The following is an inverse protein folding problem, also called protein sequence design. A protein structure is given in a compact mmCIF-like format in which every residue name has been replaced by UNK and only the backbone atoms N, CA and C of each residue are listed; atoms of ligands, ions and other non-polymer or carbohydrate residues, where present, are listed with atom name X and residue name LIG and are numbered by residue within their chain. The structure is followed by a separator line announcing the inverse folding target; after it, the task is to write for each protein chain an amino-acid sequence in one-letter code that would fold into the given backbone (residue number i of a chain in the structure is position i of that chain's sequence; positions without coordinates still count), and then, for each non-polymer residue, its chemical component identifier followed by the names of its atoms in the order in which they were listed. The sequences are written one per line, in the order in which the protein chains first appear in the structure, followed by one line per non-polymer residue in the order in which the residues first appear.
data_IF_122570040149
#
_entry.id   IF_122570040149
#
_cell.length_a   1.000
_cell.length_b   1.000
_cell.length_c   1.000
_cell.angle_alpha   90.00
_cell.angle_beta   90.00
_cell.angle_gamma   90.00
#
_symmetry.space_group_name_H-M   'P 1'
#
loop_
_entity.id
_entity.type
_entity.pdbx_description
1 polymer ?
#
# COMPACT_ATOMS: atom_id res chain seq x y z
N UNK A 1 8.57 -25.92 30.13
CA UNK A 1 7.58 -25.42 29.40
C UNK A 1 6.25 -25.56 29.20
N UNK A 2 5.19 -24.57 30.12
CA UNK A 2 3.67 -24.13 30.66
C UNK A 2 3.26 -24.17 28.97
N UNK A 3 2.25 -24.83 28.73
CA UNK A 3 1.16 -24.66 27.41
C UNK A 3 0.19 -24.11 28.28
N UNK A 4 -0.01 -22.92 27.48
CA UNK A 4 -1.32 -22.09 27.52
C UNK A 4 -2.20 -22.84 26.22
N UNK A 5 -3.77 -22.71 26.80
CA UNK A 5 -5.23 -23.50 26.01
C UNK A 5 -4.62 -23.47 24.59
N UNK A 6 -4.76 -24.31 23.73
CA UNK A 6 -4.63 -23.57 22.37
C UNK A 6 -5.92 -24.95 22.03
N UNK A 7 -6.47 -24.70 20.17
CA UNK A 7 -7.18 -25.54 20.01
C UNK A 7 -7.01 -26.48 18.76
N UNK A 8 -5.47 -25.87 18.24
CA UNK A 8 -5.48 -26.86 16.90
C UNK A 8 -4.11 -27.29 17.18
N UNK A 9 -3.99 -28.33 17.03
CA UNK A 9 -2.98 -29.52 17.18
C UNK A 9 -1.53 -29.50 16.58
N UNK A 10 -2.20 -29.10 15.27
CA UNK A 10 -1.00 -28.69 14.14
C UNK A 10 -0.32 -27.74 14.72
N UNK A 11 -1.45 -26.58 14.73
CA UNK A 11 -0.27 -25.25 15.93
C UNK A 11 0.64 -25.50 16.76
N UNK A 12 0.10 -26.28 17.82
CA UNK A 12 0.86 -26.61 18.95
C UNK A 12 1.93 -27.30 18.74
N UNK A 13 1.91 -28.19 18.00
CA UNK A 13 2.88 -29.41 17.82
C UNK A 13 4.39 -28.55 17.18
N UNK A 14 3.66 -27.82 16.02
CA UNK A 14 4.78 -26.93 15.14
C UNK A 14 5.00 -25.76 16.14
N UNK A 15 4.51 -25.25 16.90
CA UNK A 15 4.89 -24.18 17.85
C UNK A 15 5.71 -24.89 19.12
N UNK A 16 5.14 -25.64 19.44
CA UNK A 16 6.33 -26.41 21.01
C UNK A 16 7.48 -26.97 20.18
N UNK A 17 7.80 -27.55 18.79
CA UNK A 17 8.76 -27.96 18.20
C UNK A 17 9.69 -26.88 17.78
N UNK A 18 9.32 -25.93 17.22
CA UNK A 18 10.16 -24.21 16.98
C UNK A 18 10.81 -24.11 18.41
N UNK A 19 9.81 -24.25 19.74
CA UNK A 19 11.11 -23.83 20.73
C UNK A 19 11.55 -24.55 20.99
N UNK A 20 11.49 -25.85 21.11
CA UNK A 20 12.09 -26.57 21.61
C UNK A 20 13.40 -26.90 20.98
N UNK A 21 13.69 -26.45 19.42
CA UNK A 21 14.94 -26.25 18.82
C UNK A 21 15.73 -25.33 19.07
N UNK A 22 14.73 -24.04 19.65
CA UNK A 22 15.79 -22.87 19.65
C UNK A 22 16.31 -22.87 21.41
N UNK A 23 15.71 -23.33 22.26
CA UNK A 23 16.41 -23.76 23.74
C UNK A 23 17.31 -24.92 23.54
N UNK A 24 17.69 -25.90 22.73
CA UNK A 24 18.57 -26.78 22.24
C UNK A 24 19.50 -25.57 21.64
N UNK A 25 19.83 -24.61 21.33
CA UNK A 25 20.44 -24.03 20.58
C UNK A 25 20.27 -23.69 19.12
N UNK A 26 19.44 -24.18 18.10
CA UNK A 26 19.36 -24.34 16.79
C UNK A 26 18.88 -22.26 16.87
N UNK A 27 19.49 -22.02 15.61
CA UNK A 27 18.78 -20.90 15.13
C UNK A 27 17.42 -20.94 14.83
N UNK A 28 16.60 -19.65 15.13
CA UNK A 28 15.76 -19.61 14.77
C UNK A 28 15.05 -19.28 12.91
N UNK A 29 15.03 -20.19 12.70
CA UNK A 29 15.07 -20.53 11.18
C UNK A 29 13.61 -19.29 10.33
N UNK A 30 13.55 -18.33 11.35
CA UNK A 30 11.79 -17.20 11.42
C UNK A 30 13.01 -16.05 9.84
N UNK A 31 12.81 -16.47 8.70
CA UNK A 31 13.02 -15.20 8.27
C UNK A 31 12.20 -13.79 8.10
N UNK A 32 12.58 -13.11 9.28
CA UNK A 32 12.21 -11.67 9.60
C UNK A 32 11.75 -10.66 8.78
N UNK A 33 12.35 -11.09 7.28
CA UNK A 33 12.74 -10.32 6.27
C UNK A 33 10.90 -9.25 5.63
N UNK A 34 11.13 -7.85 6.29
CA UNK A 34 10.18 -6.71 5.78
C UNK A 34 9.10 -7.07 6.35
N UNK A 35 8.89 -7.36 7.82
CA UNK A 35 7.50 -7.44 8.62
C UNK A 35 7.16 -6.17 9.42
N UNK A 36 5.94 -5.26 8.34
CA UNK A 36 6.08 -4.42 8.95
C UNK A 36 4.46 -4.31 9.45
N UNK A 37 3.96 -3.99 11.16
CA UNK A 37 3.21 -4.17 11.63
C UNK A 37 1.89 -3.82 10.82
N UNK A 38 0.27 -3.85 11.37
CA UNK A 38 -0.42 -3.94 10.87
C UNK A 38 -0.58 -2.40 11.27
N UNK A 39 -1.46 -1.56 10.78
CA UNK A 39 -2.23 0.06 11.26
C UNK A 39 -2.63 -0.05 13.03
N UNK A 40 -3.73 -1.21 12.86
CA UNK A 40 -4.27 -1.42 14.11
C UNK A 40 -3.09 -2.07 15.58
N UNK A 41 -2.30 -2.74 15.05
CA UNK A 41 -0.99 -3.60 15.96
C UNK A 41 -0.36 -2.02 16.44
N UNK A 42 0.33 -1.87 15.71
CA UNK A 42 0.99 -0.57 15.82
C UNK A 42 0.32 0.53 16.71
N UNK A 43 -1.14 1.15 16.24
CA UNK A 43 -1.57 1.83 17.22
C UNK A 43 -1.61 1.29 18.44
N UNK A 44 -2.04 -0.04 18.50
CA UNK A 44 -2.27 -0.70 20.05
C UNK A 44 -0.71 -0.35 21.13
N UNK A 45 0.48 -1.09 20.35
CA UNK A 45 1.71 -0.85 20.70
C UNK A 45 2.03 0.68 21.22
N UNK A 46 1.13 1.34 20.21
CA UNK A 46 1.72 3.16 20.58
C UNK A 46 0.87 3.24 21.90
N UNK A 47 -0.39 2.97 22.23
CA UNK A 47 -0.88 3.35 23.15
C UNK A 47 -0.62 2.63 24.76
N UNK A 48 -0.16 1.42 24.46
CA UNK A 48 0.37 0.75 25.37
C UNK A 48 1.88 1.14 26.10
N UNK A 49 2.62 1.86 25.20
CA UNK A 49 3.56 2.37 25.33
C UNK A 49 3.36 3.99 26.14
N UNK A 50 2.32 4.70 25.80
CA UNK A 50 1.95 5.80 26.89
C UNK A 50 1.91 5.86 28.49
N UNK A 51 1.38 4.58 28.21
CA UNK A 51 0.23 3.76 29.65
C UNK A 51 1.74 3.90 30.56
N UNK A 52 2.58 2.35 29.86
CA UNK A 52 3.29 1.67 30.45
C UNK A 52 4.85 2.88 30.92
N UNK A 53 4.99 4.27 30.17
CA UNK A 53 5.80 5.01 30.20
C UNK A 53 6.17 5.59 31.80
N UNK A 54 4.92 5.64 32.54
CA UNK A 54 4.76 6.25 33.52
C UNK A 54 5.62 5.26 34.85
N UNK A 55 5.29 3.50 34.43
CA UNK A 55 6.37 2.89 35.25
C UNK A 55 7.52 2.03 34.66
N UNK A 56 7.76 2.50 33.50
CA UNK A 56 8.75 1.68 32.96
C UNK A 56 9.68 3.20 32.07
N UNK A 57 10.46 3.82 33.06
CA UNK A 57 11.24 5.20 31.95
C UNK A 57 11.95 4.70 30.99
N UNK A 58 12.63 3.31 31.16
CA UNK A 58 13.29 3.19 29.84
C UNK A 58 12.62 3.01 28.35
N UNK A 59 11.22 2.92 28.61
CA UNK A 59 10.59 2.87 27.46
C UNK A 59 10.30 3.85 26.66
N UNK A 60 11.06 5.51 27.05
CA UNK A 60 10.87 6.87 26.28
C UNK A 60 11.49 6.60 25.29
N UNK A 61 12.85 6.06 25.31
CA UNK A 61 13.65 6.16 24.14
C UNK A 61 13.05 5.41 22.63
N UNK A 62 12.38 4.00 23.01
CA UNK A 62 11.20 3.21 22.52
C UNK A 62 10.06 3.74 21.72
N UNK A 63 9.92 4.70 22.24
CA UNK A 63 8.23 5.35 21.87
C UNK A 63 8.29 6.30 21.18
N UNK A 64 9.96 6.97 21.69
CA UNK A 64 10.46 8.36 20.73
C UNK A 64 10.82 7.86 19.29
N UNK A 65 11.77 6.56 19.32
CA UNK A 65 11.94 6.01 18.27
C UNK A 65 11.20 5.26 16.94
N UNK A 66 9.86 4.76 17.75
CA UNK A 66 8.84 4.18 17.29
C UNK A 66 7.88 4.97 16.25
N UNK A 67 7.90 6.34 17.18
CA UNK A 67 6.75 7.54 16.02
C UNK A 67 7.61 8.21 15.09
N UNK A 68 9.14 8.35 15.38
CA UNK A 68 9.65 9.03 14.50
C UNK A 68 9.53 7.89 12.82
N UNK A 69 9.48 6.82 13.40
CA UNK A 69 9.70 5.67 12.02
C UNK A 69 8.40 5.33 11.62
N UNK A 70 7.41 5.49 12.24
CA UNK A 70 5.64 5.75 11.77
C UNK A 70 5.81 7.31 10.32
N UNK A 71 6.18 8.64 11.42
CA UNK A 71 5.86 9.34 10.58
C UNK A 71 6.79 9.37 9.52
N UNK A 72 8.31 8.61 9.20
CA UNK A 72 8.17 8.56 8.20
C UNK A 72 8.23 7.96 7.19
N UNK A 73 7.73 6.85 7.35
CA UNK A 73 6.92 5.95 6.96
C UNK A 73 5.68 6.58 6.24
N UNK A 74 4.85 7.17 7.36
CA UNK A 74 2.99 7.80 6.67
C UNK A 74 3.81 8.69 5.46
N UNK A 75 4.76 9.43 5.75
CA UNK A 75 5.28 10.95 4.65
C UNK A 75 5.17 9.97 3.05
N UNK A 76 6.07 8.71 3.46
CA UNK A 76 6.97 7.96 2.26
C UNK A 76 5.73 7.68 1.51
N UNK A 77 4.47 7.08 1.90
CA UNK A 77 3.63 6.54 1.78
C UNK A 77 2.00 7.23 1.01
N UNK A 78 2.41 8.70 1.63
CA UNK A 78 1.75 9.86 1.12
C UNK A 78 2.34 10.18 -0.33
N UNK A 79 3.49 10.58 -0.07
CA UNK A 79 4.49 10.69 -1.55
C UNK A 79 4.05 9.79 -2.64
N UNK A 80 4.17 8.46 -2.44
CA UNK A 80 3.67 6.98 -3.17
C UNK A 80 2.46 7.93 -3.99
N UNK A 81 1.24 7.78 -3.32
CA UNK A 81 -0.17 7.90 -3.42
C UNK A 81 -0.10 8.90 -4.37
N UNK A 82 0.69 10.04 -3.89
CA UNK A 82 0.11 11.73 -4.48
C UNK A 82 1.22 10.91 -6.03
N UNK A 83 2.24 10.45 -6.42
CA UNK A 83 3.05 9.90 -7.26
C UNK A 83 1.94 9.15 -8.29
N UNK A 84 1.31 8.28 -7.84
CA UNK A 84 0.76 7.38 -8.36
C UNK A 84 -0.97 8.08 -8.70
N UNK A 85 -1.70 9.16 -8.28
CA UNK A 85 -2.71 10.03 -8.45
C UNK A 85 -2.31 11.08 -10.06
N UNK A 86 -0.79 11.23 -9.66
CA UNK A 86 -0.16 12.20 -10.73
C UNK A 86 -0.32 11.53 -12.09
N UNK A 87 0.34 10.16 -11.95
CA UNK A 87 0.72 9.57 -13.39
C UNK A 87 -0.87 8.83 -13.94
N UNK A 88 -1.78 8.69 -13.25
CA UNK A 88 -3.31 8.46 -13.29
C UNK A 88 -3.67 9.22 -14.10
N UNK A 89 -3.55 10.54 -13.75
CA UNK A 89 -3.68 12.10 -14.32
C UNK A 89 -2.72 12.70 -15.34
N UNK A 90 -2.02 11.58 -16.02
CA UNK A 90 -1.58 12.03 -17.18
C UNK A 90 -3.01 12.53 -18.00
N UNK A 91 -3.11 13.72 -18.03
CA UNK A 91 -4.26 13.96 -18.60
C UNK A 91 -3.96 13.45 -20.36
N UNK A 92 -4.49 13.19 -21.04
CA UNK A 92 -4.94 12.85 -22.75
C UNK A 92 -4.50 14.38 -23.20
N UNK A 93 -3.71 14.46 -23.44
CA UNK A 93 -2.80 15.96 -24.65
C UNK A 93 -4.26 16.45 -25.10
N UNK A 94 -4.33 17.75 -24.59
CA UNK A 94 -5.31 18.25 -24.67
C UNK A 94 -5.83 18.54 -26.37
N UNK A 95 -4.79 18.47 -26.99
CA UNK A 95 -4.89 18.31 -28.72
C UNK A 95 -5.44 17.01 -28.70
N UNK A 96 -5.12 15.92 -28.12
CA UNK A 96 -5.74 14.64 -28.43
C UNK A 96 -7.89 15.09 -28.03
N UNK A 97 -8.19 15.58 -27.68
CA UNK A 97 -9.43 16.67 -27.77
C UNK A 97 -10.07 16.88 -28.80
N UNK A 98 -8.72 17.53 -29.64
CA UNK A 98 -9.17 18.12 -30.59
C UNK A 98 -9.06 17.51 -32.16
N UNK A 99 -9.97 16.26 -32.25
CA UNK A 99 -9.98 14.98 -32.56
C UNK A 99 -10.19 15.44 -34.18
N UNK A 100 -9.40 14.28 -35.14
CA UNK A 100 -9.81 14.19 -36.80
C UNK A 100 -10.99 14.15 -37.21
N UNK A 101 -11.98 14.24 -36.34
CA UNK A 101 -13.08 13.68 -36.74
C UNK A 101 -13.84 15.21 -37.04
N UNK A 102 -13.42 16.05 -36.44
CA UNK A 102 -14.01 17.42 -36.96
C UNK A 102 -13.64 17.85 -38.47
N UNK A 103 -12.67 17.43 -38.66
CA UNK A 103 -11.82 17.54 -40.43
C UNK A 103 -12.37 16.80 -40.99
N UNK A 104 -12.38 15.35 -40.88
CA UNK A 104 -13.51 14.34 -41.81
C UNK A 104 -15.15 14.63 -41.68
N UNK A 105 -15.45 15.53 -40.75
CA UNK A 105 -17.01 15.68 -40.87
C UNK A 105 -17.19 16.77 -42.03
N UNK A 106 -16.33 17.76 -42.26
CA UNK A 106 -15.80 19.20 -43.03
C UNK A 106 -15.90 18.33 -44.70
N UNK A 107 -15.13 17.47 -44.71
CA UNK A 107 -14.29 16.69 -45.81
C UNK A 107 -15.68 15.78 -46.14
N UNK A 108 -16.47 14.99 -45.51
CA UNK A 108 -17.38 14.49 -46.39
C UNK A 108 -18.98 15.46 -46.40
N UNK A 109 -18.92 16.10 -45.83
CA UNK A 109 -19.87 17.52 -45.58
C UNK A 109 -20.19 18.09 -47.23
N UNK A 110 -19.01 18.22 -47.73
CA UNK A 110 -18.40 19.18 -48.92
C UNK A 110 -18.07 17.93 -49.87
N UNK A 111 -18.16 16.70 -49.70
CA UNK A 111 -18.29 15.58 -50.61
C UNK A 111 -19.79 15.23 -51.08
N UNK A 112 -20.23 14.95 -49.99
CA UNK A 112 -22.00 15.06 -50.07
C UNK A 112 -22.22 15.97 -50.41
N UNK A 113 -22.36 17.45 -50.48
CA UNK A 113 -22.87 18.71 -51.21
C UNK A 113 -22.67 18.48 -52.60
N UNK A 114 -21.46 18.41 -52.84
CA UNK A 114 -20.73 18.40 -54.15
C UNK A 114 -21.59 16.90 -54.97
N UNK A 115 -21.33 15.82 -54.54
CA UNK A 115 -22.60 15.02 -55.34
C UNK A 115 -23.98 15.18 -55.10
N UNK A 116 -24.55 15.62 -54.55
CA UNK A 116 -25.83 16.38 -54.66
C UNK A 116 -26.22 16.96 -55.81
N UNK A 117 -25.33 18.18 -56.17
CA UNK A 117 -25.45 19.34 -57.33
C UNK A 117 -25.51 18.47 -58.20
N UNK A 118 -24.24 17.30 -58.36
CA UNK A 118 -24.21 16.90 -59.66
C UNK A 118 -25.14 15.75 -59.66
N UNK A 119 -26.20 15.62 -59.36
CA UNK A 119 -27.16 14.67 -59.68
C UNK A 119 -28.77 15.43 -59.93
N UNK A 120 -28.80 16.63 -59.79
CA UNK A 120 -29.57 17.87 -60.18
C UNK A 120 -29.43 18.37 -61.23
N UNK A 121 -28.66 17.72 -61.78
CA UNK A 121 -28.23 18.59 -63.48
C UNK A 121 -28.43 16.80 -64.75
#
# INVERSE_FOLDING_TARGET
MSIYCSYNLRSISSSATAVVKVLLGESPGCELANIVPSKSGLQTVMEVLKIQINFWTSLGSSLTKLQSQWRAQCFENQRKQIKIKKKRRAEVPIWWKWGRKRLLYYLLKERIHANLKRVAE
#
